data_IF_801995179595
#
_entry.id   IF_801995179595
#
_cell.length_a   1.000
_cell.length_b   1.000
_cell.length_c   1.000
_cell.angle_alpha   90.00
_cell.angle_beta   90.00
_cell.angle_gamma   90.00
#
_symmetry.space_group_name_H-M   'P 1'
#
loop_
_entity.id
_entity.type
_entity.pdbx_description
1 polymer ?
2 non-polymer ?
#
# COMPACT_ATOMS: atom_id res chain seq x y z
N UNK A 1 0.29 -8.00 3.41
CA UNK A 1 -0.19 -9.00 2.47
C UNK A 1 0.50 -8.94 1.12
N UNK A 2 1.62 -8.21 1.02
CA UNK A 2 2.44 -8.08 -0.19
C UNK A 2 1.68 -7.36 -1.30
N UNK A 3 0.55 -6.82 -0.90
CA UNK A 3 -0.55 -6.38 -1.72
C UNK A 3 -0.25 -5.17 -2.64
N UNK A 4 1.02 -4.78 -2.71
CA UNK A 4 1.45 -3.47 -3.15
C UNK A 4 2.81 -3.42 -3.87
N UNK A 5 3.27 -2.19 -4.08
CA UNK A 5 4.64 -1.86 -4.48
C UNK A 5 5.25 -0.99 -3.37
N UNK A 6 4.47 0.04 -2.97
CA UNK A 6 4.68 0.89 -1.81
C UNK A 6 4.84 0.17 -0.46
N UNK A 7 4.50 -1.13 -0.37
CA UNK A 7 4.36 -1.83 0.91
C UNK A 7 4.65 -3.34 0.85
N UNK A 8 5.24 -3.93 1.90
CA UNK A 8 5.44 -5.37 2.01
C UNK A 8 4.33 -6.14 2.75
N UNK A 9 4.50 -7.46 2.69
CA UNK A 9 3.84 -8.53 3.45
C UNK A 9 3.69 -8.33 4.98
N UNK A 10 4.33 -7.31 5.58
CA UNK A 10 4.24 -7.00 7.00
C UNK A 10 3.52 -5.67 7.25
N UNK A 11 3.13 -4.94 6.20
CA UNK A 11 2.52 -3.63 6.29
C UNK A 11 1.21 -3.55 7.11
N UNK A 12 1.35 -3.45 8.43
CA UNK A 12 0.36 -3.10 9.45
C UNK A 12 -0.94 -2.46 8.93
N UNK A 13 -0.79 -1.39 8.14
CA UNK A 13 -1.86 -0.52 7.69
C UNK A 13 -2.72 -1.24 6.66
N UNK A 14 -2.05 -2.07 5.86
CA UNK A 14 -2.59 -2.85 4.78
C UNK A 14 -3.01 -4.25 5.24
N UNK A 15 -2.24 -4.86 6.13
CA UNK A 15 -2.55 -6.11 6.81
C UNK A 15 -4.03 -6.20 7.23
N UNK A 16 -4.60 -5.04 7.57
CA UNK A 16 -6.03 -4.83 7.77
C UNK A 16 -6.85 -5.15 6.50
N UNK A 17 -6.79 -4.26 5.49
CA UNK A 17 -7.49 -4.41 4.19
C UNK A 17 -6.98 -3.43 3.12
N UNK A 18 -5.66 -3.37 3.00
CA UNK A 18 -4.93 -2.59 1.99
C UNK A 18 -5.41 -1.11 1.85
N UNK A 19 -5.13 -0.25 2.85
CA UNK A 19 -5.33 1.22 2.78
C UNK A 19 -5.35 1.85 1.36
N UNK A 20 -4.34 1.51 0.55
CA UNK A 20 -4.02 2.15 -0.71
C UNK A 20 -5.01 1.78 -1.81
N UNK A 21 -5.99 0.89 -1.57
CA UNK A 21 -6.89 0.44 -2.63
C UNK A 21 -7.39 1.53 -3.55
N UNK A 22 -7.79 2.67 -2.99
CA UNK A 22 -8.32 3.74 -3.82
C UNK A 22 -7.26 4.67 -4.43
N UNK A 23 -5.97 4.46 -4.12
CA UNK A 23 -4.85 5.19 -4.71
C UNK A 23 -4.55 4.72 -6.13
N UNK A 24 -5.56 4.81 -6.99
CA UNK A 24 -5.65 4.21 -8.33
C UNK A 24 -4.44 4.54 -9.22
N UNK A 25 -4.42 5.77 -9.75
CA UNK A 25 -3.25 6.33 -10.41
C UNK A 25 -2.38 7.07 -9.36
N UNK A 26 -2.48 6.68 -8.09
CA UNK A 26 -1.69 7.27 -7.02
C UNK A 26 -0.40 6.46 -6.82
N UNK A 27 0.04 6.23 -5.59
CA UNK A 27 1.36 5.67 -5.32
C UNK A 27 1.43 4.14 -5.24
N UNK A 28 0.31 3.46 -5.47
CA UNK A 28 0.17 1.99 -5.49
C UNK A 28 1.42 1.27 -6.03
N UNK A 29 1.96 1.77 -7.15
CA UNK A 29 3.09 1.23 -7.88
C UNK A 29 4.43 1.93 -7.58
N UNK A 30 4.37 3.17 -7.11
CA UNK A 30 5.49 4.09 -6.99
C UNK A 30 6.34 3.90 -5.74
N UNK A 31 6.67 2.65 -5.41
CA UNK A 31 7.68 2.26 -4.43
C UNK A 31 7.48 2.74 -2.98
N UNK A 32 6.56 3.68 -2.74
CA UNK A 32 6.42 4.40 -1.47
C UNK A 32 5.14 5.26 -1.53
N UNK A 33 4.32 5.27 -0.47
CA UNK A 33 3.00 5.89 -0.46
C UNK A 33 2.77 6.81 0.76
N UNK A 34 1.67 7.55 0.79
CA UNK A 34 1.48 8.65 1.72
C UNK A 34 0.31 8.43 2.66
N UNK A 35 0.08 7.15 2.99
CA UNK A 35 -0.83 6.76 4.06
C UNK A 35 -0.07 5.98 5.13
N UNK A 36 0.59 4.93 4.68
CA UNK A 36 1.25 3.94 5.51
C UNK A 36 2.55 4.43 6.16
N UNK A 37 3.27 5.33 5.50
CA UNK A 37 4.53 5.84 6.02
C UNK A 37 4.28 6.75 7.24
X LIG B 1 -1.47 -2.65 0.36
X LIG C 1 0.71 0.37 -0.55
X LIG D 1 0.60 -0.23 3.20
X LIG E 1 -0.38 3.19 1.78
#
# INVERSE_FOLDING_TARGET
KSCCSCCPAECEKCAKDCVCKGGEAAEAEAEKCSCCQ
CD CD
CD CD
CD CD
CD CD
#
